data_IF_226456494850
#
_entry.id   IF_226456494850
#
_cell.length_a   1.000
_cell.length_b   1.000
_cell.length_c   1.000
_cell.angle_alpha   90.00
_cell.angle_beta   90.00
_cell.angle_gamma   90.00
#
_symmetry.space_group_name_H-M   'P 1'
#
loop_
_entity.id
_entity.type
_entity.pdbx_description
1 polymer ?
#
# COMPACT_ATOMS: atom_id res chain seq x y z
N UNK A 1 -2.21 5.63 21.99
CA UNK A 1 -1.39 4.98 21.13
C UNK A 1 -1.00 6.51 19.90
N UNK A 2 0.45 6.61 19.81
CA UNK A 2 0.13 8.09 18.60
C UNK A 2 1.18 7.34 17.52
N UNK A 3 0.65 7.82 16.29
CA UNK A 3 0.70 7.43 15.28
C UNK A 3 2.18 8.01 15.04
N UNK A 4 2.87 7.50 14.17
CA UNK A 4 4.39 7.85 14.40
C UNK A 4 4.06 8.84 12.22
N UNK A 5 3.93 9.46 12.29
CA UNK A 5 4.76 10.34 11.31
C UNK A 5 6.24 10.23 10.74
N UNK A 6 6.56 10.56 9.64
CA UNK A 6 7.60 10.99 9.21
C UNK A 6 7.86 12.51 8.61
N UNK A 7 8.15 13.85 8.96
CA UNK A 7 8.31 14.87 8.67
C UNK A 7 8.85 14.53 6.89
N UNK A 8 8.14 15.70 6.17
CA UNK A 8 8.68 16.03 4.88
C UNK A 8 10.08 15.98 4.53
N UNK A 9 10.91 16.63 5.35
CA UNK A 9 12.40 17.29 5.35
C UNK A 9 13.10 16.02 5.44
N UNK A 10 12.46 15.14 6.51
CA UNK A 10 13.65 13.91 6.76
C UNK A 10 13.07 12.61 5.68
N UNK A 11 12.10 12.88 4.95
CA UNK A 11 11.35 11.52 4.16
C UNK A 11 12.18 12.32 2.72
N UNK A 12 12.65 13.37 2.54
CA UNK A 12 12.98 13.99 1.40
C UNK A 12 14.13 13.36 1.17
N UNK A 13 15.02 13.82 2.58
CA UNK A 13 16.56 14.01 2.65
C UNK A 13 16.82 12.09 2.92
N UNK A 14 16.29 11.47 3.03
CA UNK A 14 16.37 9.95 3.32
C UNK A 14 16.14 9.30 1.31
N UNK A 15 15.36 10.02 0.89
CA UNK A 15 15.00 9.55 -0.02
C UNK A 15 15.74 10.40 -0.95
N UNK A 16 16.46 11.21 -0.99
CA UNK A 16 17.53 12.36 -1.66
C UNK A 16 16.65 12.98 -2.89
N UNK A 17 15.41 13.20 -2.32
CA UNK A 17 14.80 13.73 -3.48
C UNK A 17 14.97 15.58 -2.48
N UNK A 18 13.83 16.64 -3.43
CA UNK A 18 13.49 17.95 -2.92
C UNK A 18 11.71 17.33 -2.16
N UNK A 19 11.79 18.35 -1.21
CA UNK A 19 10.36 18.57 -0.92
C UNK A 19 9.21 18.90 -2.28
N UNK A 20 9.75 19.83 -2.97
CA UNK A 20 8.96 20.01 -4.23
C UNK A 20 8.66 19.04 -4.72
N UNK A 21 9.17 18.00 -5.06
CA UNK A 21 9.02 16.50 -5.97
C UNK A 21 7.75 16.12 -4.85
N UNK A 22 8.33 15.68 -3.34
CA UNK A 22 7.51 15.59 -2.61
C UNK A 22 5.86 15.52 -2.57
N UNK A 23 6.10 16.92 -2.82
CA UNK A 23 4.66 17.90 -2.82
C UNK A 23 4.08 17.30 -4.51
N UNK A 24 4.73 17.31 -5.18
CA UNK A 24 4.46 16.78 -6.77
C UNK A 24 3.45 15.79 -6.43
N UNK A 25 4.44 14.37 -6.01
CA UNK A 25 3.32 13.40 -5.64
C UNK A 25 2.26 13.44 -4.72
N UNK A 26 1.90 14.56 -4.19
CA UNK A 26 0.90 14.38 -3.35
C UNK A 26 -0.01 15.38 -3.85
N UNK A 27 0.35 16.00 -4.58
CA UNK A 27 -0.63 16.83 -5.68
C UNK A 27 -1.37 15.80 -6.58
N UNK A 28 -0.48 14.66 -7.44
CA UNK A 28 -0.96 14.10 -8.24
C UNK A 28 -1.41 12.95 -7.40
N UNK A 29 -1.76 12.78 -6.05
CA UNK A 29 -2.99 11.78 -5.88
C UNK A 29 -1.76 10.28 -5.37
N UNK A 30 -0.66 10.31 -5.43
CA UNK A 30 0.07 9.47 -5.45
C UNK A 30 0.43 9.05 -3.99
N UNK A 31 0.77 9.30 -2.96
CA UNK A 31 1.41 9.67 -1.80
C UNK A 31 0.23 10.69 -1.06
N UNK A 32 0.07 9.86 0.15
CA UNK A 32 -0.89 10.73 1.26
C UNK A 32 -0.41 11.38 2.62
N UNK A 33 -0.69 12.76 3.03
CA UNK A 33 -0.10 12.78 4.05
C UNK A 33 -1.51 12.73 5.04
N UNK A 34 -0.63 12.55 6.16
CA UNK A 34 -1.20 12.35 7.76
C UNK A 34 -0.82 13.53 8.31
N UNK A 35 -1.83 13.97 9.24
CA UNK A 35 -1.59 14.77 10.33
C UNK A 35 -1.88 13.88 11.80
N UNK A 36 -0.22 14.70 12.65
CA UNK A 36 -0.73 14.09 13.96
C UNK A 36 -0.07 15.57 14.81
N UNK A 37 -1.87 15.93 15.30
CA UNK A 37 -1.85 17.24 15.94
C UNK A 37 -1.15 18.22 15.17
N UNK A 38 -0.39 19.15 15.20
CA UNK A 38 -0.20 20.54 14.54
C UNK A 38 0.81 19.93 12.90
N UNK A 39 1.45 18.69 13.18
CA UNK A 39 2.62 18.52 12.10
C UNK A 39 1.71 17.44 11.23
N UNK A 40 2.80 17.33 9.77
CA UNK A 40 2.31 16.84 8.73
C UNK A 40 3.35 16.06 8.02
N UNK A 41 2.95 14.69 8.27
CA UNK A 41 4.20 13.82 7.44
C UNK A 41 3.27 12.91 7.02
N UNK A 42 4.41 11.68 6.48
CA UNK A 42 3.78 10.34 5.95
C UNK A 42 4.15 9.43 7.06
N UNK A 43 2.89 8.64 6.88
CA UNK A 43 3.10 6.94 7.64
C UNK A 43 3.70 6.45 7.16
N UNK A 44 4.41 5.28 7.79
CA UNK A 44 5.53 4.62 7.10
C UNK A 44 5.32 4.06 5.85
N UNK A 45 3.72 3.57 5.69
CA UNK A 45 3.30 3.00 4.63
C UNK A 45 3.60 3.73 3.44
N UNK A 46 3.80 5.27 3.61
CA UNK A 46 3.78 6.07 2.45
C UNK A 46 4.88 6.23 2.40
N UNK A 47 6.09 6.12 2.98
CA UNK A 47 7.22 6.21 2.76
C UNK A 47 7.38 5.71 2.39
N UNK A 48 7.13 3.99 2.30
CA UNK A 48 7.28 3.33 1.68
C UNK A 48 6.76 3.27 -0.12
N UNK A 49 5.72 3.57 -0.10
CA UNK A 49 5.12 4.08 -1.58
C UNK A 49 6.10 4.93 -2.25
N UNK A 50 6.73 6.12 -1.49
CA UNK A 50 7.46 6.76 -2.27
C UNK A 50 9.07 6.16 -2.66
N UNK A 51 9.12 5.46 -1.94
CA UNK A 51 10.67 4.66 -1.91
C UNK A 51 10.61 4.10 -3.16
N UNK A 52 9.38 3.31 -3.55
CA UNK A 52 8.76 2.58 -5.10
C UNK A 52 9.00 3.92 -5.90
N UNK A 53 7.77 4.97 -5.98
CA UNK A 53 7.85 6.07 -7.05
C UNK A 53 9.15 6.31 -7.22
N UNK A 54 10.42 7.00 -6.31
CA UNK A 54 11.54 7.06 -6.72
C UNK A 54 12.32 6.31 -7.41
N UNK A 55 12.20 5.16 -7.10
CA UNK A 55 12.77 4.01 -7.39
C UNK A 55 12.18 3.43 -8.85
N UNK A 56 10.96 3.58 -9.41
CA UNK A 56 10.82 3.38 -10.57
C UNK A 56 11.29 4.92 -11.89
N UNK A 57 11.35 6.24 -10.96
CA UNK A 57 11.36 7.15 -11.90
C UNK A 57 13.14 7.36 -11.81
N UNK A 58 14.23 7.11 -10.57
CA UNK A 58 15.38 7.41 -10.88
C UNK A 58 16.43 6.49 -11.11
N UNK A 59 15.89 4.86 -10.67
CA UNK A 59 16.59 3.96 -11.06
C UNK A 59 15.70 3.02 -12.35
N UNK A 60 14.93 3.33 -12.78
CA UNK A 60 14.35 2.36 -13.69
C UNK A 60 13.88 3.33 -15.03
N UNK A 61 14.22 4.59 -14.56
CA UNK A 61 13.59 5.85 -15.73
C UNK A 61 12.62 5.79 -16.03
N UNK A 62 11.41 5.13 -15.36
CA UNK A 62 10.21 5.12 -16.02
C UNK A 62 9.51 7.09 -15.78
N UNK A 63 9.04 7.20 -16.89
CA UNK A 63 8.03 8.69 -16.63
C UNK A 63 7.43 8.74 -15.32
N UNK A 64 6.51 9.94 -14.88
CA UNK A 64 5.59 10.14 -13.70
C UNK A 64 4.50 9.64 -14.44
N UNK A 65 3.90 9.37 -15.80
CA UNK A 65 3.01 8.79 -15.93
C UNK A 65 2.78 7.54 -15.82
N UNK A 66 3.95 6.77 -16.12
CA UNK A 66 4.55 5.31 -16.32
C UNK A 66 3.87 5.33 -14.59
N UNK A 67 4.88 5.75 -13.85
CA UNK A 67 4.33 5.14 -12.56
C UNK A 67 3.13 5.68 -11.83
N UNK A 68 2.15 6.88 -12.41
CA UNK A 68 0.71 6.68 -12.03
C UNK A 68 0.10 5.19 -12.49
N UNK A 69 0.67 4.52 -13.89
CA UNK A 69 -0.31 3.73 -13.99
C UNK A 69 0.39 2.25 -13.42
N UNK A 70 1.79 2.21 -12.97
CA UNK A 70 2.23 1.06 -12.17
C UNK A 70 1.35 0.89 -10.43
N UNK A 71 1.03 2.11 -10.36
CA UNK A 71 0.90 2.27 -8.77
C UNK A 71 -0.34 2.21 -8.69
N UNK A 72 -1.31 2.47 -10.06
CA UNK A 72 -2.51 2.18 -10.06
C UNK A 72 -3.12 0.56 -10.22
N UNK A 73 -2.14 -0.41 -10.64
CA UNK A 73 -1.80 -1.40 -10.92
C UNK A 73 -1.69 -2.40 -9.68
N UNK A 74 -0.30 -1.50 -8.88
CA UNK A 74 -0.36 -2.27 -7.84
C UNK A 74 -1.92 -2.46 -6.64
N UNK A 75 -2.49 -1.33 -6.81
CA UNK A 75 -2.98 -0.51 -5.71
C UNK A 75 -4.50 -2.19 -5.82
N UNK A 76 -4.92 -2.08 -7.40
CA UNK A 76 -5.79 -2.47 -7.84
C UNK A 76 -5.53 -4.39 -7.19
N UNK A 77 -4.09 -4.72 -7.78
CA UNK A 77 -3.95 -6.32 -7.51
C UNK A 77 -4.02 -6.12 -5.99
N UNK A 78 -3.38 -5.52 -5.19
CA UNK A 78 -3.24 -5.51 -3.38
C UNK A 78 -4.88 -5.76 -3.47
N UNK A 79 -5.79 -4.98 -4.20
CA UNK A 79 -7.11 -4.86 -3.30
C UNK A 79 -7.94 -6.36 -4.00
N UNK A 80 -7.59 -6.82 -5.19
CA UNK A 80 -8.02 -8.21 -5.60
C UNK A 80 -7.60 -9.21 -4.68
N UNK A 81 -6.22 -9.12 -4.36
CA UNK A 81 -5.56 -10.07 -3.50
C UNK A 81 -6.59 -10.21 -1.85
N UNK A 82 -6.27 -9.04 -1.48
CA UNK A 82 -7.51 -9.00 -0.34
C UNK A 82 -8.45 -9.55 -0.33
N UNK A 83 -9.53 -9.53 -1.27
CA UNK A 83 -10.36 -9.71 -1.76
C UNK A 83 -11.20 -11.28 -1.71
N UNK A 84 -9.98 -11.86 -2.16
CA UNK A 84 -9.79 -13.28 -2.67
C UNK A 84 -9.55 -13.86 -0.99
N UNK A 85 -8.33 -13.12 -0.56
CA UNK A 85 -8.50 -13.79 0.75
C UNK A 85 -9.40 -13.42 1.98
N UNK A 86 -9.99 -12.54 1.90
CA UNK A 86 -11.33 -12.52 2.73
C UNK A 86 -12.29 -13.44 2.57
N UNK A 87 -12.63 -13.79 1.02
CA UNK A 87 -13.08 -14.91 0.63
C UNK A 87 -13.08 -16.43 0.91
N UNK A 88 -11.71 -16.53 0.90
CA UNK A 88 -10.75 -17.80 1.13
C UNK A 88 -11.20 -18.08 2.70
N UNK A 89 -11.11 -16.90 3.92
CA UNK A 89 -11.27 -17.05 4.99
C UNK A 89 -12.70 -17.25 5.17
N UNK A 90 -13.82 -16.69 4.52
CA UNK A 90 -15.18 -16.90 5.03
C UNK A 90 -15.87 -18.37 4.26
N UNK A 91 -14.81 -18.64 3.21
CA UNK A 91 -15.34 -20.29 2.79
C UNK A 91 -14.68 -21.21 4.33
N UNK A 92 -13.11 -20.82 4.42
CA UNK A 92 -13.12 -21.69 5.43
C UNK A 92 -13.94 -21.97 6.61
N UNK A 93 -14.54 -20.69 7.15
CA UNK A 93 -15.26 -20.46 8.32
C UNK A 93 -16.57 -21.24 8.34
N UNK A 94 -17.22 -21.07 6.75
CA UNK A 94 -18.27 -22.26 6.66
C UNK A 94 -17.88 -23.21 6.91
N UNK A 95 -17.48 -24.33 6.29
CA UNK A 95 -16.81 -25.41 6.33
C UNK A 95 -16.76 -25.72 7.45
N UNK A 96 -15.97 -25.23 8.59
CA UNK A 96 -15.75 -25.46 9.90
C UNK A 96 -17.15 -25.41 10.78
N UNK A 97 -18.05 -24.14 10.58
CA UNK A 97 -19.22 -23.98 10.84
C UNK A 97 -19.97 -25.56 10.44
N UNK A 98 -20.03 -25.72 9.32
CA UNK A 98 -20.88 -26.86 8.71
C UNK A 98 -20.96 -28.37 9.04
N UNK A 99 -19.47 -28.05 9.37
CA UNK A 99 -18.73 -29.56 9.77
C UNK A 99 -19.32 -30.75 8.51
N UNK A 100 -19.00 -30.45 7.52
CA UNK A 100 -19.20 -31.11 6.46
C UNK A 100 -18.65 -32.76 6.63
N UNK A 101 -19.15 -33.23 7.28
CA UNK A 101 -18.66 -34.76 7.89
C UNK A 101 -19.02 -35.54 6.84
N UNK A 102 -19.39 -35.33 6.05
CA UNK A 102 -20.14 -36.67 4.99
C UNK A 102 -18.86 -36.20 4.16
N UNK A 103 -18.50 -35.45 3.83
CA UNK A 103 -17.18 -35.47 2.73
C UNK A 103 -15.79 -35.85 3.11
N UNK A 104 -16.02 -36.20 4.95
CA UNK A 104 -14.57 -36.98 5.23
C UNK A 104 -15.14 -38.26 5.37
N UNK A 105 -15.96 -38.65 5.53
CA UNK A 105 -16.50 -40.10 5.52
C UNK A 105 -17.05 -40.52 4.44
N UNK A 106 -17.51 -39.68 3.64
CA UNK A 106 -17.47 -40.30 2.43
C UNK A 106 -16.77 -41.96 2.06
N UNK A 107 -15.49 -41.64 1.87
CA UNK A 107 -14.41 -42.47 1.73
C UNK A 107 -14.42 -44.25 2.49
N UNK A 108 -15.49 -44.21 3.39
CA UNK A 108 -15.68 -45.13 4.16
C UNK A 108 -16.02 -46.41 3.45
#
# INVERSE_FOLDING_TARGET
MTRRIIPRELAARELAVSTKVLARYESLGLVQVAQEGSEEGYEPAQVRRLWSIVTYQRDLGINLAGVEVILHLVDHLSEVHHRVFGLAEELRELLDKEEFPSVTDSHE
#
